data_IF_245542553797
#
_entry.id   IF_245542553797
#
_cell.length_a   1.000
_cell.length_b   1.000
_cell.length_c   1.000
_cell.angle_alpha   90.00
_cell.angle_beta   90.00
_cell.angle_gamma   90.00
#
_symmetry.space_group_name_H-M   'P 1'
#
loop_
_entity.id
_entity.type
_entity.pdbx_description
1 polymer ?
#
# COMPACT_ATOMS: atom_id res chain seq x y z
N UNK A 1 -21.83 -28.07 -32.21
CA UNK A 1 -22.08 -28.55 -31.04
C UNK A 1 -20.82 -28.38 -30.37
N UNK A 2 -21.17 -28.17 -28.94
CA UNK A 2 -20.50 -27.56 -28.06
C UNK A 2 -19.26 -28.61 -27.63
N UNK A 3 -18.07 -27.46 -27.06
CA UNK A 3 -16.81 -28.04 -26.05
C UNK A 3 -16.57 -26.86 -25.08
N UNK A 4 -17.46 -26.51 -24.09
CA UNK A 4 -17.38 -25.88 -22.80
C UNK A 4 -16.17 -26.46 -22.04
N UNK A 5 -14.89 -25.61 -22.06
CA UNK A 5 -14.00 -25.93 -20.67
C UNK A 5 -13.86 -25.34 -20.09
N UNK A 6 -13.72 -26.31 -18.87
CA UNK A 6 -14.20 -25.69 -17.38
C UNK A 6 -13.06 -24.76 -17.28
N UNK A 7 -12.98 -23.13 -16.49
CA UNK A 7 -12.60 -22.64 -15.77
C UNK A 7 -12.08 -23.06 -14.57
N UNK A 8 -10.57 -23.92 -14.27
CA UNK A 8 -10.62 -24.26 -13.09
C UNK A 8 -9.82 -23.21 -12.32
N UNK A 9 -11.15 -22.87 -11.09
CA UNK A 9 -10.75 -21.94 -10.19
C UNK A 9 -9.94 -22.70 -9.52
N UNK A 10 -8.31 -22.41 -9.44
CA UNK A 10 -7.56 -22.88 -8.65
C UNK A 10 -7.12 -22.10 -7.77
N UNK A 11 -7.08 -22.25 -6.02
CA UNK A 11 -7.73 -21.68 -5.12
C UNK A 11 -6.46 -20.61 -4.49
N UNK A 12 -5.18 -21.34 -5.31
CA UNK A 12 -3.68 -20.49 -5.30
C UNK A 12 -4.37 -19.03 -6.11
N UNK A 13 -5.18 -18.55 -6.71
CA UNK A 13 -5.25 -17.41 -7.89
C UNK A 13 -5.96 -16.42 -6.47
N UNK A 14 -6.60 -17.07 -5.42
CA UNK A 14 -7.24 -15.91 -4.49
C UNK A 14 -5.80 -15.43 -3.91
N UNK A 15 -4.58 -15.28 -3.62
CA UNK A 15 -3.80 -14.74 -2.73
C UNK A 15 -3.07 -14.41 -3.90
N UNK A 16 -2.43 -14.42 -4.99
CA UNK A 16 -1.63 -14.36 -6.31
C UNK A 16 -2.66 -12.58 -6.49
N UNK A 17 -4.32 -13.08 -6.38
CA UNK A 17 -4.62 -11.40 -6.90
C UNK A 17 -4.79 -10.45 -5.80
N UNK A 18 -4.79 -11.09 -4.82
CA UNK A 18 -4.76 -10.01 -3.54
C UNK A 18 -3.32 -9.38 -3.44
N UNK A 19 -2.11 -10.23 -3.75
CA UNK A 19 -0.71 -9.38 -3.73
C UNK A 19 -0.89 -8.55 -4.73
N UNK A 20 -1.56 -8.80 -5.97
CA UNK A 20 -1.54 -8.03 -6.97
C UNK A 20 -2.07 -6.87 -6.95
N UNK A 21 -3.60 -7.07 -6.16
CA UNK A 21 -4.24 -5.78 -5.88
C UNK A 21 -3.37 -5.09 -4.90
N UNK A 22 -2.74 -5.54 -3.69
CA UNK A 22 -1.70 -4.69 -2.93
C UNK A 22 -0.58 -4.10 -3.43
N UNK A 23 0.17 -4.77 -4.68
CA UNK A 23 1.08 -4.48 -5.19
C UNK A 23 0.62 -2.73 -6.03
N UNK A 24 -0.58 -3.45 -6.85
CA UNK A 24 -1.39 -1.77 -7.44
C UNK A 24 -1.33 -0.84 -6.23
N UNK A 25 -2.09 -0.90 -5.37
CA UNK A 25 -2.24 -0.11 -4.41
C UNK A 25 -0.54 0.35 -3.64
N UNK A 26 -0.17 -0.16 -3.53
CA UNK A 26 1.43 0.34 -3.41
C UNK A 26 2.32 1.58 -4.59
N UNK A 27 2.17 0.84 -5.29
CA UNK A 27 2.68 1.75 -6.70
C UNK A 27 1.95 2.58 -7.24
N UNK A 28 0.46 3.11 -6.73
CA UNK A 28 -0.52 4.13 -7.03
C UNK A 28 0.17 5.02 -5.70
N UNK A 29 0.06 4.56 -4.44
CA UNK A 29 0.58 5.27 -3.33
C UNK A 29 2.13 6.16 -3.46
N UNK A 30 3.25 5.19 -4.26
CA UNK A 30 4.41 5.63 -4.21
C UNK A 30 4.53 6.83 -5.29
N UNK A 31 4.00 6.38 -5.66
CA UNK A 31 3.89 7.28 -7.32
C UNK A 31 3.25 8.89 -7.15
N UNK A 32 1.91 8.51 -6.11
CA UNK A 32 1.40 9.96 -5.54
C UNK A 32 1.99 10.45 -4.55
N UNK A 33 2.91 10.04 -3.97
CA UNK A 33 3.53 10.64 -2.39
C UNK A 33 4.78 10.76 -2.72
N UNK A 34 5.90 10.39 -3.72
CA UNK A 34 7.11 10.33 -3.64
C UNK A 34 7.24 9.83 -4.94
N UNK A 35 7.35 10.34 -6.10
CA UNK A 35 7.71 10.57 -7.05
C UNK A 35 9.64 11.00 -6.97
N UNK A 36 10.68 10.43 -8.04
CA UNK A 36 12.10 10.72 -7.94
C UNK A 36 12.02 12.36 -8.14
N UNK A 37 12.63 12.87 -6.88
CA UNK A 37 13.02 14.23 -6.90
C UNK A 37 12.00 14.78 -5.94
N UNK A 38 11.25 14.11 -4.98
CA UNK A 38 10.81 15.52 -3.95
C UNK A 38 9.69 15.96 -4.40
N UNK A 39 8.71 15.30 -5.43
CA UNK A 39 7.82 15.71 -5.83
C UNK A 39 6.18 15.55 -4.83
N UNK A 40 6.03 17.27 -4.51
CA UNK A 40 4.60 17.03 -3.30
C UNK A 40 3.18 16.04 -3.66
N UNK A 41 2.85 15.45 -2.83
CA UNK A 41 1.45 14.69 -3.74
C UNK A 41 0.76 16.07 -3.70
N UNK A 42 -0.15 15.59 -5.13
CA UNK A 42 -0.69 16.72 -5.66
C UNK A 42 -2.31 16.60 -4.90
N UNK A 43 -3.27 17.64 -4.92
CA UNK A 43 -4.11 18.01 -4.70
C UNK A 43 -5.47 16.93 -5.34
N UNK A 44 -4.88 16.73 -6.79
CA UNK A 44 -5.65 15.91 -7.59
C UNK A 44 -5.57 14.35 -7.62
N UNK A 45 -4.55 13.81 -6.67
CA UNK A 45 -3.82 12.34 -6.61
C UNK A 45 -4.87 11.97 -4.68
N UNK A 46 -4.92 12.90 -3.98
CA UNK A 46 -5.09 13.00 -2.32
C UNK A 46 -6.70 11.99 -2.17
N UNK A 47 -7.84 11.97 -3.21
CA UNK A 47 -8.70 11.24 -3.11
C UNK A 47 -8.56 10.10 -3.66
N UNK A 48 -7.68 9.76 -4.26
CA UNK A 48 -7.35 8.60 -4.87
C UNK A 48 -6.84 7.90 -3.78
N UNK A 49 -6.01 8.57 -3.20
CA UNK A 49 -4.86 8.07 -2.33
C UNK A 49 -5.77 7.83 -1.30
N UNK A 50 -6.52 8.31 -0.59
CA UNK A 50 -7.54 7.92 0.57
C UNK A 50 -8.31 6.52 0.29
N UNK A 51 -8.92 6.70 -0.93
CA UNK A 51 -9.68 5.60 -1.64
C UNK A 51 -8.84 4.20 -2.07
N UNK A 52 -7.44 4.53 -2.01
CA UNK A 52 -6.28 3.48 -2.11
C UNK A 52 -6.18 2.63 -0.47
N UNK A 53 -5.91 3.78 0.33
CA UNK A 53 -5.73 3.25 1.69
C UNK A 53 -7.01 2.84 2.54
N UNK A 54 -7.97 3.38 2.44
CA UNK A 54 -9.64 2.65 2.46
C UNK A 54 -9.69 1.38 2.34
N UNK A 55 -9.47 0.86 0.78
CA UNK A 55 -9.49 -0.55 0.25
C UNK A 55 -8.56 -1.10 1.28
N UNK A 56 -6.79 -0.90 1.33
CA UNK A 56 -5.86 -1.31 1.97
C UNK A 56 -6.70 -1.48 3.43
N UNK A 57 -6.91 -0.70 4.32
CA UNK A 57 -7.46 -0.89 5.41
C UNK A 57 -8.96 -2.28 5.58
N UNK A 58 -9.38 -2.10 5.06
CA UNK A 58 -11.02 -2.77 4.90
C UNK A 58 -10.47 -4.21 4.28
N UNK A 59 -9.43 -4.49 3.12
CA UNK A 59 -9.22 -5.84 2.50
C UNK A 59 -8.20 -6.39 3.19
N UNK A 60 -7.39 -5.74 4.06
CA UNK A 60 -6.25 -6.51 4.28
C UNK A 60 -5.74 -5.94 6.10
N UNK A 61 -7.14 -5.90 6.50
CA UNK A 61 -6.53 -5.55 8.17
C UNK A 61 -6.40 -7.00 9.04
N UNK A 62 -6.54 -7.82 8.57
CA UNK A 62 -5.82 -9.25 9.12
C UNK A 62 -4.82 -9.74 8.71
N UNK A 63 -4.08 -8.79 7.68
CA UNK A 63 -3.05 -9.53 7.47
C UNK A 63 -2.06 -8.85 8.77
N UNK A 64 -1.18 -10.18 8.91
CA UNK A 64 -0.09 -9.59 9.88
C UNK A 64 1.46 -9.90 9.55
N UNK A 65 2.15 -9.06 10.28
CA UNK A 65 3.55 -9.21 9.65
C UNK A 65 4.65 -10.53 9.12
N UNK A 66 3.64 -11.50 9.51
CA UNK A 66 4.05 -13.26 8.75
C UNK A 66 4.15 -13.13 7.41
N UNK A 67 3.12 -12.88 6.84
CA UNK A 67 2.28 -12.90 6.05
C UNK A 67 3.19 -12.51 4.16
N UNK A 68 3.01 -13.29 3.13
CA UNK A 68 4.07 -13.48 2.01
C UNK A 68 3.58 -12.36 1.64
N UNK A 69 2.85 -11.87 1.52
CA UNK A 69 1.97 -10.29 1.10
C UNK A 69 2.90 -8.98 1.26
N UNK A 70 3.50 -9.08 2.80
CA UNK A 70 4.37 -7.93 2.82
C UNK A 70 5.33 -8.34 2.41
N UNK A 71 6.11 -9.15 2.26
CA UNK A 71 7.75 -9.50 1.80
C UNK A 71 7.64 -9.09 0.20
N UNK A 72 6.37 -9.65 0.05
CA UNK A 72 6.54 -9.62 -1.87
C UNK A 72 6.48 -8.11 -2.25
N UNK A 73 5.35 -7.00 -2.18
CA UNK A 73 4.56 -5.89 -1.66
C UNK A 73 5.30 -4.83 -1.27
N UNK A 74 5.95 -5.26 0.29
CA UNK A 74 6.33 -3.98 0.78
C UNK A 74 5.48 -2.78 1.14
N UNK A 75 4.31 -2.76 1.36
CA UNK A 75 3.31 -1.88 1.28
C UNK A 75 3.47 -0.91 2.63
N UNK A 76 4.23 -1.92 3.76
CA UNK A 76 4.29 -0.67 5.04
C UNK A 76 5.18 -0.41 4.92
N UNK A 77 6.56 -0.46 3.73
CA UNK A 77 7.40 0.66 3.41
C UNK A 77 6.70 2.02 3.29
N UNK A 78 5.97 2.11 2.45
CA UNK A 78 5.06 3.30 2.05
C UNK A 78 4.07 4.01 2.47
N UNK A 79 3.41 2.94 3.58
CA UNK A 79 2.94 3.63 4.89
C UNK A 79 3.54 4.29 6.30
N UNK A 80 5.10 3.66 6.13
CA UNK A 80 6.13 4.28 7.10
C UNK A 80 6.49 6.01 6.22
N UNK A 81 6.24 6.15 4.64
CA UNK A 81 6.51 6.94 4.50
C UNK A 81 5.70 7.79 4.40
N UNK A 82 4.54 7.74 4.64
CA UNK A 82 3.31 8.51 4.90
C UNK A 82 2.92 8.94 5.92
N UNK A 83 3.07 8.61 6.57
CA UNK A 83 3.75 8.32 8.73
C UNK A 83 4.41 9.56 8.67
N UNK A 84 5.86 9.14 8.25
CA UNK A 84 6.99 9.94 8.69
C UNK A 84 7.10 11.31 7.67
N UNK A 85 6.33 11.10 6.76
CA UNK A 85 6.43 11.95 5.93
C UNK A 85 6.27 13.93 6.66
N UNK A 86 7.70 14.85 6.68
CA UNK A 86 8.00 15.59 7.41
C UNK A 86 7.09 17.49 6.03
N UNK A 87 6.82 16.63 4.75
CA UNK A 87 6.13 17.93 4.11
C UNK A 87 4.48 17.90 4.51
N UNK A 88 4.14 19.12 3.63
CA UNK A 88 2.89 19.34 3.52
C UNK A 88 1.94 18.48 2.68
N UNK A 89 1.49 17.47 3.41
CA UNK A 89 0.16 16.50 2.70
C UNK A 89 -1.04 17.68 2.55
N UNK A 90 -1.60 17.89 1.45
CA UNK A 90 -2.93 18.71 1.07
C UNK A 90 -3.75 17.44 1.73
N UNK A 91 -4.77 18.22 2.10
CA UNK A 91 -5.98 17.34 2.62
C UNK A 91 -5.52 16.38 3.78
N UNK A 92 -4.60 16.56 4.32
CA UNK A 92 -4.31 15.75 5.15
C UNK A 92 -5.71 16.24 6.49
N UNK A 93 -6.01 17.00 7.08
CA UNK A 93 -6.87 17.77 7.81
C UNK A 93 -8.56 16.37 7.69
N UNK A 94 -8.46 16.70 6.39
CA UNK A 94 -9.67 15.12 6.09
C UNK A 94 -9.38 13.97 6.05
N UNK A 95 -8.35 13.76 5.41
CA UNK A 95 -8.31 12.76 5.01
C UNK A 95 -7.33 11.65 6.45
N UNK A 96 -6.77 12.45 7.22
CA UNK A 96 -5.92 12.30 8.34
C UNK A 96 -4.48 10.79 7.74
N UNK A 97 -3.94 10.87 6.87
CA UNK A 97 -3.58 10.00 6.34
C UNK A 97 -2.32 9.37 7.42
N UNK A 98 -1.76 10.49 7.91
CA UNK A 98 -0.32 9.83 9.08
C UNK A 98 -1.56 9.37 9.97
N UNK A 99 -2.33 9.32 10.47
CA UNK A 99 -2.76 8.50 11.82
C UNK A 99 -2.98 7.32 11.54
N UNK A 100 -4.14 6.99 10.14
CA UNK A 100 -4.37 6.04 9.19
C UNK A 100 -3.14 5.17 9.53
N UNK A 101 -2.06 5.55 8.10
CA UNK A 101 -1.03 4.68 8.17
C UNK A 101 -0.32 3.87 9.46
N UNK A 102 -0.02 4.91 10.61
CA UNK A 102 0.04 4.42 11.77
C UNK A 102 -0.63 3.10 12.47
N UNK A 103 -2.30 3.66 12.39
CA UNK A 103 -3.19 2.69 12.87
C UNK A 103 -2.58 1.43 12.33
N UNK A 104 -2.50 1.34 11.01
CA UNK A 104 -2.10 -0.06 9.86
C UNK A 104 -1.09 -0.45 10.41
N UNK A 105 0.00 0.20 10.72
CA UNK A 105 1.47 -0.33 10.85
C UNK A 105 1.01 -0.57 12.23
N UNK A 106 0.84 -0.45 13.23
CA UNK A 106 -0.04 -0.91 14.36
C UNK A 106 -0.84 -2.09 14.08
N UNK A 107 -1.97 -1.95 13.95
CA UNK A 107 -2.52 -3.54 13.53
C UNK A 107 -1.85 -4.48 12.97
N UNK A 108 -1.08 -4.20 12.22
CA UNK A 108 -0.31 -5.51 12.05
C UNK A 108 1.00 -5.82 12.42
N UNK A 109 1.55 -5.25 13.46
CA UNK A 109 1.96 -4.99 14.17
C UNK A 109 3.54 -4.79 14.19
N UNK A 110 4.14 -3.77 12.99
CA UNK A 110 4.97 -3.13 12.76
C UNK A 110 5.66 -2.25 13.80
N UNK A 111 6.91 -2.33 14.20
CA UNK A 111 7.50 -1.21 14.70
C UNK A 111 7.46 -0.25 14.26
N UNK A 112 6.87 1.22 14.56
CA UNK A 112 7.27 2.58 14.47
C UNK A 112 8.61 2.77 13.84
N UNK A 113 9.43 2.50 14.59
CA UNK A 113 10.56 2.52 14.85
C UNK A 113 11.74 2.43 13.66
N UNK A 114 11.45 1.27 12.62
CA UNK A 114 12.15 0.60 11.85
C UNK A 114 12.52 1.94 10.83
N UNK A 115 13.78 2.34 11.07
CA UNK A 115 14.56 3.76 10.14
C UNK A 115 14.79 2.95 8.91
N UNK A 116 15.20 3.75 7.98
CA UNK A 116 15.48 3.37 6.76
C UNK A 116 16.72 3.04 6.27
N UNK A 117 16.73 1.67 6.23
CA UNK A 117 17.70 0.79 5.23
C UNK A 117 17.17 1.34 3.70
N UNK A 118 17.88 1.81 2.97
CA UNK A 118 18.10 3.47 1.66
C UNK A 118 16.81 2.53 0.53
N UNK A 119 16.36 1.73 0.61
CA UNK A 119 16.07 0.71 -0.69
C UNK A 119 14.39 0.82 -1.32
N UNK A 120 13.92 2.26 -1.10
CA UNK A 120 12.75 2.37 -1.53
C UNK A 120 13.17 3.15 -2.94
N UNK A 121 14.19 3.67 -3.20
CA UNK A 121 14.64 4.30 -4.79
C UNK A 121 15.29 3.36 -5.32
N UNK A 122 15.27 1.74 -4.98
CA UNK A 122 15.41 0.84 -5.67
C UNK A 122 14.08 -0.41 -6.15
N UNK A 123 12.92 -0.04 -5.74
CA UNK A 123 12.37 -1.06 -5.50
C UNK A 123 11.73 -1.12 -7.44
N UNK A 124 11.94 -2.22 -8.05
CA UNK A 124 12.08 -1.93 -9.48
C UNK A 124 10.04 -2.72 -9.70
N UNK A 125 9.60 -2.30 -10.84
CA UNK A 125 8.43 -2.82 -11.05
C UNK A 125 8.04 -4.44 -11.16
#
# INVERSE_FOLDING_TARGET
MDNTAPAQRNPEDGDELRKKRVLYLRHRLQSGFFFRGGHRPREEDMPGCDKYLARLEENHADLRRGDSIFKGTKVHKVLKLIHFYQGEIPLEETYQFRKRAGNLLRAWGFPEDTYWDGAICCLQP
#
